data_IF_490586042985
#
_entry.id   IF_490586042985
#
_cell.length_a   1.000
_cell.length_b   1.000
_cell.length_c   1.000
_cell.angle_alpha   90.00
_cell.angle_beta   90.00
_cell.angle_gamma   90.00
#
_symmetry.space_group_name_H-M   'P 1'
#
loop_
_entity.id
_entity.type
_entity.pdbx_description
1 polymer ?
#
# COMPACT_ATOMS: atom_id res chain seq x y z
N UNK A 1 7.15 -66.26 7.43
CA UNK A 1 7.62 -65.54 6.50
C UNK A 1 9.32 -65.87 6.67
N UNK A 2 9.62 -66.61 5.77
CA UNK A 2 11.13 -67.60 5.59
C UNK A 2 12.31 -66.11 5.20
N UNK A 3 13.76 -65.64 6.17
CA UNK A 3 14.48 -65.09 5.72
C UNK A 3 15.26 -65.82 4.85
N UNK A 4 15.48 -64.82 3.85
CA UNK A 4 16.46 -66.33 3.14
C UNK A 4 18.14 -66.48 3.22
N UNK A 5 18.77 -67.72 3.58
CA UNK A 5 20.28 -67.49 3.85
C UNK A 5 21.11 -67.12 3.45
N UNK A 6 21.89 -66.67 4.34
CA UNK A 6 23.89 -66.36 4.43
C UNK A 6 24.08 -67.33 3.20
N UNK A 7 24.42 -66.99 1.69
CA UNK A 7 25.12 -68.22 1.39
C UNK A 7 25.77 -67.28 0.31
N UNK A 8 27.21 -66.85 0.40
CA UNK A 8 28.22 -66.70 -0.47
C UNK A 8 27.62 -66.11 -1.93
N UNK A 9 27.83 -64.82 -2.31
CA UNK A 9 28.02 -64.64 -3.81
C UNK A 9 29.52 -64.45 -4.29
N UNK A 10 29.87 -66.22 -4.71
CA UNK A 10 31.41 -66.26 -4.94
C UNK A 10 30.73 -66.17 -6.59
N UNK A 11 31.37 -64.17 -7.39
CA UNK A 11 30.79 -63.85 -8.07
C UNK A 11 32.22 -62.69 -8.73
N UNK A 12 33.38 -63.28 -9.34
CA UNK A 12 34.61 -62.58 -9.75
C UNK A 12 33.93 -61.78 -11.03
N UNK A 13 33.29 -61.20 -10.92
CA UNK A 13 32.74 -59.48 -11.64
C UNK A 13 34.03 -59.06 -12.12
N UNK A 14 34.03 -59.30 -13.56
CA UNK A 14 34.51 -58.19 -14.33
C UNK A 14 33.61 -57.37 -15.21
N UNK A 15 34.28 -55.79 -15.49
CA UNK A 15 33.80 -54.96 -16.29
C UNK A 15 33.96 -55.30 -17.89
N UNK A 16 33.51 -55.06 -18.53
CA UNK A 16 33.14 -55.21 -19.70
C UNK A 16 32.71 -54.33 -20.97
N UNK A 17 33.61 -53.83 -22.04
CA UNK A 17 33.22 -52.81 -22.79
C UNK A 17 32.88 -53.56 -24.37
N UNK A 18 31.61 -53.24 -24.25
CA UNK A 18 30.45 -53.57 -25.22
C UNK A 18 30.96 -53.02 -26.89
N UNK A 19 31.76 -53.98 -27.72
CA UNK A 19 31.78 -53.54 -29.03
C UNK A 19 30.83 -54.40 -29.48
N UNK A 20 29.77 -53.67 -30.72
CA UNK A 20 28.84 -53.86 -31.06
C UNK A 20 29.72 -55.34 -32.24
N UNK A 21 28.86 -56.14 -32.18
CA UNK A 21 28.77 -57.56 -33.02
C UNK A 21 29.17 -56.72 -34.39
N UNK A 22 29.47 -57.37 -35.59
CA UNK A 22 29.35 -57.30 -37.03
C UNK A 22 28.51 -58.82 -37.46
N UNK A 23 27.78 -58.74 -38.34
CA UNK A 23 26.61 -59.67 -38.85
C UNK A 23 27.51 -60.88 -39.15
N UNK A 24 28.39 -61.03 -38.83
CA UNK A 24 29.24 -62.30 -38.98
C UNK A 24 29.83 -63.05 -37.75
N UNK A 25 29.42 -62.57 -36.27
CA UNK A 25 29.21 -63.52 -35.57
C UNK A 25 30.84 -63.68 -35.10
N UNK A 26 31.97 -62.72 -35.26
CA UNK A 26 33.13 -62.69 -34.33
C UNK A 26 33.24 -61.99 -33.21
N UNK A 27 32.99 -62.23 -32.12
CA UNK A 27 33.30 -61.59 -30.27
C UNK A 27 34.47 -60.88 -30.49
N UNK A 28 34.91 -59.73 -30.87
CA UNK A 28 35.94 -58.82 -30.81
C UNK A 28 36.20 -59.02 -28.98
N UNK A 29 37.51 -59.13 -28.54
CA UNK A 29 37.55 -59.54 -27.31
C UNK A 29 37.66 -58.40 -26.46
N UNK A 30 36.56 -58.49 -25.70
CA UNK A 30 35.83 -57.83 -24.57
C UNK A 30 36.73 -58.13 -22.94
N UNK A 31 37.55 -57.25 -23.08
CA UNK A 31 38.88 -57.42 -22.00
C UNK A 31 37.96 -56.28 -20.60
N UNK A 32 38.94 -57.30 -19.61
CA UNK A 32 38.23 -56.26 -18.36
C UNK A 32 38.58 -54.78 -18.22
N UNK A 33 37.71 -54.07 -17.78
CA UNK A 33 37.64 -52.75 -17.44
C UNK A 33 37.84 -52.69 -16.06
N UNK A 34 37.42 -53.83 -14.99
CA UNK A 34 37.71 -53.31 -13.67
C UNK A 34 37.10 -55.14 -13.43
N UNK A 35 37.81 -55.19 -11.44
CA UNK A 35 37.39 -56.21 -10.74
C UNK A 35 37.13 -55.94 -9.87
N UNK A 36 35.48 -56.24 -9.44
CA UNK A 36 34.36 -56.42 -8.32
C UNK A 36 34.77 -57.14 -6.88
N UNK A 37 35.10 -56.48 -5.59
CA UNK A 37 34.86 -57.28 -4.70
C UNK A 37 33.25 -56.95 -3.67
N UNK A 38 33.48 -57.54 -2.65
CA UNK A 38 32.43 -56.88 -1.71
C UNK A 38 30.81 -56.66 -2.51
N UNK A 39 30.07 -57.59 -2.60
CA UNK A 39 28.67 -58.00 -3.08
C UNK A 39 28.26 -58.18 -1.89
N UNK A 40 27.13 -56.40 -1.53
CA UNK A 40 26.27 -56.28 -0.47
C UNK A 40 25.21 -56.30 -1.54
N UNK A 41 23.86 -56.69 -0.66
CA UNK A 41 22.51 -56.27 -0.91
C UNK A 41 21.88 -55.82 0.29
N UNK A 42 21.40 -54.36 0.29
CA UNK A 42 20.85 -53.75 1.32
C UNK A 42 19.19 -53.77 1.30
N UNK A 43 18.83 -52.93 2.40
CA UNK A 43 17.83 -53.80 2.70
C UNK A 43 16.34 -53.85 1.37
N UNK A 44 16.69 -52.24 0.93
CA UNK A 44 15.86 -52.09 0.19
C UNK A 44 15.95 -53.01 -1.58
N UNK A 45 16.57 -54.22 -1.01
CA UNK A 45 17.23 -54.97 -2.62
C UNK A 45 18.11 -54.34 -3.68
N UNK A 46 18.75 -53.25 -3.06
CA UNK A 46 19.65 -52.64 -4.07
C UNK A 46 20.84 -53.65 -3.72
N UNK A 47 21.57 -53.68 -4.92
CA UNK A 47 22.89 -54.24 -5.10
C UNK A 47 24.50 -53.26 -5.17
N UNK A 48 25.12 -53.60 -4.53
CA UNK A 48 26.17 -52.39 -4.53
C UNK A 48 27.53 -53.55 -4.31
N UNK A 49 28.33 -53.22 -4.86
CA UNK A 49 29.68 -53.53 -5.21
C UNK A 49 30.82 -52.81 -5.27
N UNK A 50 31.84 -52.67 -4.76
CA UNK A 50 33.23 -51.93 -4.65
C UNK A 50 33.95 -52.39 -5.53
N UNK A 51 34.65 -51.71 -6.17
CA UNK A 51 36.11 -52.01 -7.64
C UNK A 51 37.10 -52.23 -6.65
N UNK A 52 37.26 -53.18 -6.78
CA UNK A 52 39.00 -53.69 -6.12
C UNK A 52 40.28 -53.31 -6.98
N UNK A 53 39.79 -53.41 -8.55
CA UNK A 53 41.45 -53.17 -9.02
C UNK A 53 40.43 -52.20 -11.08
N UNK A 54 40.57 -51.45 -11.07
CA UNK A 54 40.52 -50.76 -12.61
C UNK A 54 42.04 -51.48 -13.41
N UNK A 55 41.06 -51.74 -14.30
CA UNK A 55 42.39 -51.90 -15.65
C UNK A 55 42.83 -50.30 -16.66
N UNK A 56 43.92 -50.02 -16.72
CA UNK A 56 44.20 -48.78 -17.17
C UNK A 56 43.84 -47.82 -18.28
N UNK A 57 42.91 -49.03 -19.28
CA UNK A 57 41.59 -48.58 -20.27
C UNK A 57 40.82 -48.53 -19.28
N UNK A 58 40.08 -49.20 -18.88
CA UNK A 58 38.80 -48.82 -17.75
C UNK A 58 38.75 -47.50 -17.06
N UNK A 59 40.20 -46.87 -16.74
CA UNK A 59 40.21 -46.42 -15.78
C UNK A 59 39.94 -45.16 -16.69
N UNK A 60 40.71 -45.05 -17.67
CA UNK A 60 40.60 -43.84 -18.60
C UNK A 60 39.21 -43.78 -19.57
N UNK A 61 38.85 -44.89 -19.51
CA UNK A 61 37.45 -44.92 -20.30
C UNK A 61 36.64 -43.99 -19.60
N UNK A 62 36.28 -43.90 -17.73
CA UNK A 62 35.47 -43.73 -17.15
C UNK A 62 36.25 -42.33 -16.70
N UNK A 63 37.10 -41.88 -17.19
CA UNK A 63 37.42 -40.66 -16.50
C UNK A 63 37.94 -39.68 -17.64
N UNK A 64 37.32 -40.30 -18.88
CA UNK A 64 37.19 -39.63 -20.50
C UNK A 64 36.10 -39.17 -20.33
N UNK A 65 35.13 -40.38 -19.68
CA UNK A 65 33.21 -39.79 -19.89
C UNK A 65 32.94 -40.56 -20.98
N UNK A 66 34.10 -41.81 -21.46
CA UNK A 66 33.44 -42.59 -22.87
C UNK A 66 32.41 -42.90 -22.16
N UNK A 67 32.25 -43.34 -21.18
CA UNK A 67 31.50 -44.34 -20.46
C UNK A 67 30.94 -43.76 -19.64
N UNK A 68 29.30 -43.95 -19.45
CA UNK A 68 28.65 -43.25 -18.24
C UNK A 68 27.67 -44.20 -17.05
N UNK A 69 27.02 -45.21 -17.81
CA UNK A 69 26.44 -45.97 -16.77
C UNK A 69 27.24 -47.43 -16.89
N UNK A 70 26.32 -48.59 -16.01
CA UNK A 70 26.52 -49.49 -15.96
C UNK A 70 25.22 -50.66 -16.37
N UNK A 71 25.66 -51.77 -16.66
CA UNK A 71 24.60 -52.96 -17.24
C UNK A 71 24.73 -54.00 -16.90
N UNK A 72 24.48 -54.40 -15.68
CA UNK A 72 24.55 -55.71 -15.19
C UNK A 72 23.89 -56.93 -16.22
N UNK A 73 24.37 -58.11 -15.92
CA UNK A 73 24.20 -59.30 -16.26
C UNK A 73 23.72 -60.23 -15.53
N UNK A 74 22.02 -60.81 -15.41
CA UNK A 74 21.52 -61.17 -14.13
C UNK A 74 21.25 -62.64 -14.76
N UNK A 75 21.82 -63.48 -13.78
CA UNK A 75 21.70 -64.71 -13.43
C UNK A 75 19.88 -64.84 -13.43
N UNK A 76 19.04 -65.03 -13.91
CA UNK A 76 17.68 -65.80 -13.55
C UNK A 76 16.78 -67.18 -13.86
N UNK A 77 16.25 -67.81 -12.76
CA UNK A 77 15.76 -69.03 -13.29
C UNK A 77 14.20 -68.66 -14.56
N UNK A 78 14.51 -69.27 -15.67
CA UNK A 78 13.72 -68.91 -16.47
C UNK A 78 11.71 -69.27 -16.40
N UNK A 79 11.93 -70.29 -15.23
CA UNK A 79 10.09 -70.93 -15.11
C UNK A 79 9.98 -69.96 -13.67
N UNK A 80 10.73 -69.09 -12.84
CA UNK A 80 10.16 -68.63 -11.61
C UNK A 80 10.57 -67.11 -11.80
N UNK A 81 11.70 -66.89 -12.78
CA UNK A 81 11.38 -65.74 -12.86
C UNK A 81 12.20 -64.96 -11.45
N UNK A 82 12.99 -65.72 -10.99
CA UNK A 82 14.00 -65.75 -9.39
C UNK A 82 15.32 -65.66 -10.06
N UNK A 83 16.11 -64.64 -9.32
CA UNK A 83 17.24 -63.86 -9.70
C UNK A 83 18.06 -64.61 -8.72
N UNK A 84 19.19 -65.39 -9.37
CA UNK A 84 20.11 -66.26 -8.91
C UNK A 84 21.43 -65.28 -8.62
N UNK A 85 21.76 -64.56 -9.01
CA UNK A 85 22.93 -63.04 -9.01
C UNK A 85 23.64 -62.64 -10.55
N UNK A 86 25.11 -61.99 -10.32
CA UNK A 86 25.24 -61.21 -11.36
C UNK A 86 26.17 -62.29 -11.74
N UNK A 87 26.29 -62.49 -13.38
CA UNK A 87 27.60 -62.96 -13.80
C UNK A 87 28.97 -61.89 -14.12
N UNK A 88 28.70 -60.58 -14.59
CA UNK A 88 29.26 -59.42 -14.97
C UNK A 88 28.62 -58.46 -14.82
N UNK A 89 29.21 -56.87 -15.27
CA UNK A 89 28.75 -55.57 -15.42
C UNK A 89 29.57 -54.74 -16.52
N UNK A 90 28.60 -54.65 -17.22
CA UNK A 90 28.86 -53.75 -18.99
C UNK A 90 29.27 -52.00 -17.95
N UNK A 91 30.33 -51.69 -18.48
CA UNK A 91 29.84 -50.32 -18.86
C UNK A 91 30.06 -49.77 -20.02
N UNK A 92 28.58 -48.90 -20.47
CA UNK A 92 27.74 -48.63 -21.48
C UNK A 92 26.94 -47.28 -21.64
N UNK A 93 26.58 -46.77 -22.68
CA UNK A 93 26.57 -45.41 -22.63
C UNK A 93 24.84 -45.45 -22.90
N UNK A 94 24.61 -46.72 -23.36
CA UNK A 94 22.98 -47.21 -23.24
C UNK A 94 22.33 -48.29 -22.28
N UNK A 95 22.47 -47.99 -20.89
CA UNK A 95 21.97 -49.34 -20.45
C UNK A 95 20.57 -49.75 -20.29
N UNK A 96 20.55 -51.18 -20.21
CA UNK A 96 19.61 -52.00 -20.04
C UNK A 96 18.76 -51.45 -18.80
N UNK A 97 18.92 -51.33 -17.89
CA UNK A 97 18.44 -50.93 -16.35
C UNK A 97 18.46 -48.94 -16.16
N UNK A 98 17.70 -48.61 -15.50
CA UNK A 98 17.53 -47.29 -15.10
C UNK A 98 18.57 -47.38 -14.09
N UNK A 99 19.91 -47.40 -14.03
CA UNK A 99 20.62 -47.21 -12.66
C UNK A 99 21.37 -45.95 -12.52
N UNK A 100 21.54 -45.33 -11.02
CA UNK A 100 21.97 -43.99 -11.85
C UNK A 100 23.97 -43.91 -11.67
N UNK A 101 23.92 -42.84 -12.22
CA UNK A 101 25.28 -42.93 -13.12
C UNK A 101 26.69 -43.08 -12.05
N UNK A 102 28.11 -43.97 -12.19
CA UNK A 102 29.09 -44.06 -11.58
C UNK A 102 29.40 -42.35 -10.86
N UNK A 103 29.24 -41.61 -11.26
CA UNK A 103 29.67 -40.11 -11.07
C UNK A 103 28.75 -39.24 -10.22
N UNK A 104 28.20 -39.57 -9.62
CA UNK A 104 27.19 -38.78 -8.87
C UNK A 104 27.57 -38.52 -7.66
N UNK A 105 27.68 -37.50 -7.64
CA UNK A 105 27.98 -36.39 -6.20
C UNK A 105 26.73 -36.25 -5.44
N UNK A 106 26.01 -36.79 -4.56
CA UNK A 106 24.98 -36.43 -3.57
C UNK A 106 25.52 -35.54 -2.59
N UNK A 107 24.74 -34.70 -3.02
CA UNK A 107 24.91 -32.87 -2.71
C UNK A 107 23.96 -32.97 -1.40
N UNK A 108 24.60 -33.69 -0.44
CA UNK A 108 24.56 -33.39 0.85
C UNK A 108 24.01 -31.62 1.50
N UNK A 109 23.15 -31.71 1.75
CA UNK A 109 22.27 -30.69 2.82
C UNK A 109 22.06 -28.98 1.84
N UNK A 110 20.65 -29.60 0.98
CA UNK A 110 19.78 -28.14 0.79
C UNK A 110 19.11 -28.52 1.89
N UNK A 111 18.24 -29.99 2.25
CA UNK A 111 17.27 -30.04 2.89
C UNK A 111 17.18 -29.89 4.39
N UNK A 112 18.65 -30.25 4.95
CA UNK A 112 18.83 -30.12 6.47
C UNK A 112 19.23 -28.27 6.98
N UNK A 113 19.73 -27.73 5.95
CA UNK A 113 19.49 -26.55 5.95
C UNK A 113 17.96 -25.66 6.03
N UNK A 114 17.24 -25.81 5.09
CA UNK A 114 15.67 -26.06 5.22
C UNK A 114 15.38 -26.07 6.61
N UNK A 115 15.52 -27.47 7.00
CA UNK A 115 14.92 -27.90 8.62
C UNK A 115 15.32 -26.71 9.22
N UNK A 116 16.74 -26.80 9.75
CA UNK A 116 17.45 -25.67 10.42
C UNK A 116 16.53 -24.75 10.19
N UNK A 117 16.38 -24.14 9.03
CA UNK A 117 15.97 -22.35 8.74
C UNK A 117 14.49 -22.51 9.64
N UNK A 118 13.67 -23.28 9.17
CA UNK A 118 12.30 -23.95 9.96
C UNK A 118 12.19 -23.80 11.72
N UNK A 119 13.50 -24.27 12.06
CA UNK A 119 13.71 -24.70 13.35
C UNK A 119 13.00 -26.46 13.62
N UNK A 120 13.18 -27.26 12.75
CA UNK A 120 12.53 -28.27 12.83
C UNK A 120 14.14 -29.56 12.73
N UNK A 121 13.74 -30.42 13.55
CA UNK A 121 14.96 -31.44 13.72
C UNK A 121 15.21 -31.39 12.30
N UNK A 122 16.91 -32.30 12.07
CA UNK A 122 17.73 -32.71 11.06
C UNK A 122 17.52 -33.79 10.58
N UNK A 123 16.21 -34.74 11.17
CA UNK A 123 15.70 -35.73 10.73
C UNK A 123 13.89 -35.98 10.53
N UNK A 124 13.53 -34.66 10.09
CA UNK A 124 12.23 -34.04 10.25
C UNK A 124 11.64 -34.43 8.69
N UNK A 125 10.40 -34.65 8.72
CA UNK A 125 10.27 -35.37 7.30
C UNK A 125 10.02 -34.19 6.04
N UNK A 126 9.44 -34.59 5.05
CA UNK A 126 9.39 -33.32 4.04
C UNK A 126 8.08 -32.76 4.48
N UNK A 127 7.28 -33.81 5.08
CA UNK A 127 5.84 -33.56 5.02
C UNK A 127 5.78 -32.51 5.86
N UNK A 128 6.57 -32.65 7.43
CA UNK A 128 7.08 -31.83 8.74
C UNK A 128 7.28 -30.29 8.13
N UNK A 129 8.33 -30.38 7.43
CA UNK A 129 8.55 -29.25 6.60
C UNK A 129 7.65 -28.23 5.78
N UNK A 130 7.29 -29.32 4.95
CA UNK A 130 5.97 -28.47 4.24
C UNK A 130 4.66 -27.54 4.87
N UNK A 131 4.61 -28.52 5.56
CA UNK A 131 3.73 -27.73 7.02
C UNK A 131 3.86 -26.88 7.43
N UNK A 132 5.26 -26.62 8.37
CA UNK A 132 5.93 -25.66 8.76
C UNK A 132 6.01 -24.32 7.76
N UNK A 133 6.21 -24.76 6.91
CA UNK A 133 6.28 -23.69 5.65
C UNK A 133 4.75 -22.64 5.36
N UNK A 134 3.67 -23.76 4.96
CA UNK A 134 2.16 -23.34 5.35
C UNK A 134 1.84 -22.54 6.54
N UNK A 135 2.50 -22.87 7.39
CA UNK A 135 2.12 -22.39 8.87
C UNK A 135 2.67 -20.96 8.64
N UNK A 136 4.39 -20.96 8.48
CA UNK A 136 4.51 -19.24 8.48
C UNK A 136 3.97 -18.35 7.60
N UNK A 137 3.40 -19.19 6.26
CA UNK A 137 2.25 -18.60 5.58
C UNK A 137 1.55 -18.04 5.74
N UNK A 138 0.26 -18.73 6.48
CA UNK A 138 -0.37 -18.41 6.99
C UNK A 138 -0.21 -17.35 8.21
N UNK A 139 0.50 -17.72 8.88
CA UNK A 139 1.08 -16.24 10.16
C UNK A 139 1.65 -14.96 9.42
N UNK A 140 2.08 -15.26 8.33
CA UNK A 140 2.12 -13.81 7.47
C UNK A 140 1.34 -13.18 6.98
N UNK A 141 0.24 -14.02 6.69
CA UNK A 141 -0.92 -14.18 5.69
C UNK A 141 -1.99 -13.20 7.02
N UNK A 142 -1.95 -13.74 8.06
CA UNK A 142 -2.65 -13.36 9.19
C UNK A 142 -1.48 -12.16 9.78
N UNK A 143 -0.29 -11.90 9.82
CA UNK A 143 0.15 -10.46 10.44
C UNK A 143 -0.09 -9.54 9.27
N UNK A 144 -0.07 -9.75 8.16
CA UNK A 144 -0.36 -8.85 6.90
C UNK A 144 -1.67 -8.44 7.13
N UNK A 145 -2.88 -9.04 7.37
CA UNK A 145 -3.85 -8.99 7.57
C UNK A 145 -4.57 -8.24 9.02
N UNK A 146 -3.65 -8.97 10.08
CA UNK A 146 -4.01 -7.83 11.12
C UNK A 146 -4.04 -6.49 10.65
N UNK A 147 -5.16 -5.61 10.63
CA UNK A 147 -5.08 -4.36 10.99
C UNK A 147 -3.84 -3.71 12.37
N UNK A 148 -2.51 -3.71 11.65
CA UNK A 148 -1.97 -2.94 12.67
C UNK A 148 -2.78 -2.14 13.27
N UNK A 149 -3.29 -2.72 14.59
CA UNK A 149 -4.30 -1.63 15.09
C UNK A 149 -3.55 -0.29 15.82
N UNK A 150 -3.11 0.56 15.23
CA UNK A 150 -2.33 1.63 15.39
C UNK A 150 -3.25 2.12 16.78
N UNK A 151 -2.04 2.09 17.64
CA UNK A 151 -2.12 2.59 18.91
C UNK A 151 -2.76 4.17 18.71
N UNK A 152 -3.69 4.48 18.82
CA UNK A 152 -4.40 6.03 18.73
C UNK A 152 -3.87 7.00 19.01
N UNK A 153 -3.29 7.06 20.61
CA UNK A 153 -2.04 7.51 21.33
C UNK A 153 -1.05 8.24 20.35
N UNK A 154 -0.82 7.28 18.96
CA UNK A 154 0.75 7.49 17.97
C UNK A 154 0.48 8.02 17.07
N UNK A 155 -1.16 7.05 16.41
CA UNK A 155 -1.14 7.45 15.28
C UNK A 155 -2.56 7.91 14.82
N UNK A 156 -3.16 8.93 14.73
CA UNK A 156 -4.60 9.25 13.64
C UNK A 156 -4.46 8.75 12.24
N UNK A 157 -5.32 8.35 12.69
CA UNK A 157 -6.20 7.88 10.62
C UNK A 157 -6.63 9.35 9.83
N UNK A 158 -5.53 9.40 9.07
CA UNK A 158 -5.44 11.01 7.86
C UNK A 158 -6.80 11.20 7.31
N UNK A 159 -7.87 10.74 7.55
CA UNK A 159 -9.49 11.03 7.37
C UNK A 159 -10.15 11.98 8.36
N UNK A 160 -9.14 11.50 9.88
CA UNK A 160 -10.07 12.06 10.91
C UNK A 160 -9.14 13.45 11.19
N UNK A 161 -8.00 13.19 10.47
CA UNK A 161 -6.99 14.63 10.62
C UNK A 161 -7.30 15.26 9.59
N UNK A 162 -7.73 15.19 8.33
CA UNK A 162 -8.26 16.01 7.46
C UNK A 162 -9.20 16.99 8.04
N UNK A 163 -10.14 16.23 8.52
CA UNK A 163 -11.85 16.04 9.24
C UNK A 163 -11.35 17.36 10.26
N UNK A 164 -10.65 16.90 11.34
CA UNK A 164 -10.23 18.50 12.44
C UNK A 164 -9.74 19.45 11.53
N UNK A 165 -8.85 18.97 10.63
CA UNK A 165 -7.93 20.31 10.58
C UNK A 165 -9.09 21.26 9.25
N UNK A 166 -10.01 20.68 8.91
CA UNK A 166 -11.54 21.61 7.80
C UNK A 166 -12.04 22.24 8.66
N UNK A 167 -12.56 21.43 9.80
CA UNK A 167 -13.31 21.83 10.93
C UNK A 167 -12.10 23.09 11.54
N UNK A 168 -11.15 23.01 12.00
CA UNK A 168 -10.14 24.24 12.99
C UNK A 168 -10.59 25.14 11.74
N UNK A 169 -10.03 25.09 10.47
CA UNK A 169 -9.98 26.32 9.63
C UNK A 169 -11.07 26.94 9.40
N UNK A 170 -12.23 26.03 9.55
CA UNK A 170 -13.80 26.83 9.42
C UNK A 170 -14.04 27.23 10.59
N UNK A 171 -13.60 27.20 11.78
CA UNK A 171 -14.00 27.95 13.01
C UNK A 171 -13.34 29.14 12.90
N UNK A 172 -12.25 28.92 12.48
CA UNK A 172 -11.06 30.19 12.06
C UNK A 172 -11.71 31.44 11.42
N UNK A 173 -11.88 30.81 10.25
CA UNK A 173 -12.78 31.65 9.41
C UNK A 173 -13.79 32.60 9.94
N UNK A 174 -15.18 31.71 10.71
CA UNK A 174 -16.21 32.18 11.25
C UNK A 174 -15.98 33.26 12.18
N UNK A 175 -14.86 32.92 13.14
CA UNK A 175 -14.59 34.12 14.11
C UNK A 175 -13.86 35.09 13.57
N UNK A 176 -12.99 34.94 12.52
CA UNK A 176 -12.86 36.22 11.96
C UNK A 176 -13.57 36.61 11.47
N UNK A 177 -14.53 36.26 10.30
CA UNK A 177 -15.92 37.09 9.95
C UNK A 177 -16.99 37.52 11.08
N UNK A 178 -17.02 36.89 12.41
CA UNK A 178 -17.56 37.48 13.26
C UNK A 178 -17.40 38.80 13.85
N UNK A 179 -15.62 38.56 13.87
CA UNK A 179 -15.28 39.63 14.86
C UNK A 179 -15.19 40.49 14.03
N UNK A 180 -14.89 40.69 12.22
CA UNK A 180 -15.07 42.07 11.40
C UNK A 180 -16.41 42.37 11.20
N UNK A 181 -17.80 41.67 11.48
CA UNK A 181 -19.17 41.94 11.19
C UNK A 181 -19.56 42.80 12.75
N UNK A 182 -18.89 42.31 13.89
CA UNK A 182 -19.07 42.84 14.93
C UNK A 182 -18.55 44.31 14.98
N UNK A 183 -17.33 44.46 14.27
CA UNK A 183 -16.30 45.30 14.44
C UNK A 183 -17.18 46.97 13.15
N UNK A 184 -17.79 46.49 12.36
CA UNK A 184 -18.69 46.97 11.29
C UNK A 184 -19.73 47.61 12.09
N UNK A 185 -20.71 46.47 12.56
CA UNK A 185 -21.74 47.06 13.44
C UNK A 185 -21.16 48.37 14.68
N UNK A 186 -20.44 48.01 15.18
CA UNK A 186 -19.72 49.01 16.24
C UNK A 186 -19.42 50.80 15.40
N UNK A 187 -18.55 50.62 14.49
CA UNK A 187 -18.65 51.49 13.79
C UNK A 187 -19.41 52.23 13.26
N UNK A 188 -20.54 51.60 12.79
CA UNK A 188 -21.58 52.24 12.04
C UNK A 188 -22.71 52.85 13.02
N UNK A 189 -22.39 52.30 14.15
CA UNK A 189 -23.35 52.68 15.47
C UNK A 189 -22.63 53.83 16.05
N UNK A 190 -21.51 54.15 16.45
CA UNK A 190 -20.41 55.32 16.84
C UNK A 190 -20.56 56.24 15.85
N UNK A 191 -20.52 56.22 14.46
CA UNK A 191 -20.73 57.14 13.66
C UNK A 191 -22.34 57.74 13.43
N UNK A 192 -23.46 57.03 13.48
CA UNK A 192 -24.71 57.17 13.69
C UNK A 192 -24.77 58.24 14.84
N UNK A 193 -24.44 57.82 15.70
CA UNK A 193 -24.41 58.26 16.87
C UNK A 193 -23.63 60.09 16.71
N UNK A 194 -22.40 59.85 16.44
CA UNK A 194 -21.75 61.42 15.69
C UNK A 194 -22.55 62.33 14.61
N UNK A 195 -23.17 61.38 14.14
CA UNK A 195 -23.68 62.40 12.92
C UNK A 195 -25.09 62.96 13.70
N UNK A 196 -26.25 62.59 14.59
CA UNK A 196 -27.02 62.64 15.23
C UNK A 196 -26.47 63.53 16.22
N UNK A 197 -25.34 63.59 16.97
CA UNK A 197 -24.74 64.90 18.21
C UNK A 197 -24.49 65.58 16.90
N UNK A 198 -24.31 65.74 15.85
CA UNK A 198 -23.84 66.97 14.80
C UNK A 198 -22.46 67.09 15.10
N UNK A 199 -21.92 66.25 15.69
CA UNK A 199 -20.31 66.75 16.35
C UNK A 199 -19.08 66.01 14.69
N UNK A 200 -19.81 65.28 13.64
CA UNK A 200 -19.62 64.88 12.44
C UNK A 200 -20.69 65.76 11.14
N UNK A 201 -20.29 66.20 10.22
CA UNK A 201 -20.94 66.19 9.16
C UNK A 201 -21.03 65.30 8.23
N UNK A 202 -22.60 65.25 7.48
CA UNK A 202 -23.07 64.14 6.59
C UNK A 202 -21.47 63.50 5.87
N UNK A 203 -20.89 64.81 4.98
CA UNK A 203 -19.95 64.73 3.51
C UNK A 203 -18.72 64.39 4.41
N UNK A 204 -18.28 64.19 5.70
CA UNK A 204 -17.29 63.42 6.64
C UNK A 204 -17.72 62.35 7.17
N UNK A 205 -18.97 61.65 6.77
CA UNK A 205 -19.38 60.11 7.35
C UNK A 205 -18.61 59.22 6.68
N UNK A 206 -18.25 59.23 5.18
CA UNK A 206 -17.18 58.05 4.49
C UNK A 206 -15.65 58.29 4.77
N UNK A 207 -15.52 59.53 4.91
CA UNK A 207 -13.79 59.64 5.48
C UNK A 207 -13.79 58.84 6.97
N UNK A 208 -14.86 59.26 8.13
CA UNK A 208 -14.50 58.32 9.45
C UNK A 208 -15.07 57.14 9.20
N UNK A 209 -15.53 56.47 8.74
CA UNK A 209 -15.70 55.00 8.30
C UNK A 209 -14.90 54.32 7.83
N UNK A 210 -13.87 54.91 7.01
CA UNK A 210 -13.23 54.25 6.51
C UNK A 210 -11.59 54.19 7.51
N UNK A 211 -11.82 55.48 8.02
CA UNK A 211 -10.87 55.56 9.55
C UNK A 211 -11.02 54.64 10.07
N UNK A 212 -12.32 54.46 10.99
CA UNK A 212 -12.39 53.28 12.00
C UNK A 212 -12.29 51.89 11.37
N UNK A 213 -12.34 51.60 10.50
CA UNK A 213 -11.92 50.13 9.90
C UNK A 213 -10.40 49.85 10.14
N UNK A 214 -9.43 50.67 10.29
CA UNK A 214 -7.94 50.26 10.85
C UNK A 214 -7.82 49.73 12.59
N UNK A 215 -6.71 49.82 12.97
CA UNK A 215 -6.79 48.71 13.85
C UNK A 215 -6.80 49.07 15.23
N UNK A 216 -6.81 50.62 15.33
CA UNK A 216 -6.78 51.24 16.29
C UNK A 216 -8.30 52.60 15.91
N UNK A 217 -8.78 52.67 14.59
CA UNK A 217 -9.78 54.05 14.21
C UNK A 217 -10.23 54.17 15.23
N UNK A 218 -10.94 53.27 15.50
CA UNK A 218 -12.12 53.47 16.43
C UNK A 218 -12.32 54.06 18.06
N UNK A 219 -11.28 53.68 18.66
CA UNK A 219 -10.58 54.40 19.82
C UNK A 219 -10.49 55.75 18.97
N UNK A 220 -9.52 55.84 18.21
CA UNK A 220 -9.10 57.43 17.87
C UNK A 220 -9.94 58.57 17.44
N UNK A 221 -11.53 57.50 16.88
CA UNK A 221 -12.74 58.26 16.57
C UNK A 221 -13.64 58.74 18.01
N UNK A 222 -13.63 57.36 18.86
CA UNK A 222 -13.99 57.95 20.24
C UNK A 222 -13.22 59.01 20.87
N UNK A 223 -12.20 59.28 21.19
CA UNK A 223 -11.31 60.03 21.28
C UNK A 223 -11.49 61.45 20.94
N UNK A 224 -11.79 61.80 19.36
CA UNK A 224 -12.00 62.60 18.94
C UNK A 224 -13.04 63.24 19.34
N UNK A 225 -14.10 62.28 19.53
CA UNK A 225 -15.71 62.65 19.89
C UNK A 225 -15.89 63.28 21.20
N UNK A 226 -15.05 62.63 22.15
CA UNK A 226 -14.91 63.49 23.17
C UNK A 226 -14.48 64.94 23.34
N UNK A 227 -13.10 66.00 22.53
CA UNK A 227 -13.29 67.21 21.86
C UNK A 227 -13.76 67.39 20.98
N UNK A 228 -14.97 67.08 20.21
CA UNK A 228 -15.34 67.48 19.03
C UNK A 228 -16.12 68.49 19.03
N UNK A 229 -16.51 69.68 18.86
CA UNK A 229 -17.54 71.21 18.72
C UNK A 229 -18.37 70.26 17.96
N UNK A 230 -19.77 70.86 18.29
CA UNK A 230 -20.85 70.26 17.55
C UNK A 230 -20.94 71.12 16.26
N UNK A 231 -20.69 70.62 15.34
CA UNK A 231 -20.49 71.94 14.27
C UNK A 231 -21.67 71.76 13.60
N UNK A 232 -22.45 70.60 12.95
CA UNK A 232 -23.77 70.31 12.04
C UNK A 232 -24.47 70.37 13.49
N UNK A 233 -25.31 71.63 13.61
CA UNK A 233 -25.96 71.95 14.87
C UNK A 233 -27.46 71.80 14.11
N UNK A 234 -28.33 71.25 14.80
CA UNK A 234 -29.75 71.17 13.45
C UNK A 234 -30.06 72.41 13.46
N UNK A 235 -30.20 72.75 11.93
CA UNK A 235 -30.73 73.80 11.50
C UNK A 235 -32.28 73.90 12.19
N UNK A 236 -32.80 74.52 12.88
CA UNK A 236 -34.09 74.76 13.44
C UNK A 236 -35.42 75.25 12.52
N UNK A 237 -35.09 74.78 11.23
CA UNK A 237 -35.93 74.68 10.28
C UNK A 237 -36.49 73.51 9.76
N UNK A 238 -35.89 72.38 10.57
CA UNK A 238 -37.36 70.76 10.94
C UNK A 238 -38.21 71.19 11.73
N UNK A 239 -38.23 72.07 12.85
CA UNK A 239 -39.26 72.24 13.56
C UNK A 239 -40.09 73.71 12.36
N UNK A 240 -39.74 74.15 11.77
CA UNK A 240 -40.35 75.18 11.15
C UNK A 240 -40.44 74.54 10.17
N UNK A 241 -42.06 74.32 10.25
CA UNK A 241 -43.04 74.09 8.85
C UNK A 241 -42.91 75.40 8.59
N UNK A 242 -42.68 75.30 6.92
CA UNK A 242 -42.94 75.95 6.11
C UNK A 242 -45.10 76.51 5.85
N UNK A 243 -45.27 77.55 6.75
CA UNK A 243 -46.67 77.11 6.64
C UNK A 243 -46.85 77.10 5.30
N UNK A 244 -47.70 75.85 5.52
CA UNK A 244 -48.59 75.25 4.18
C UNK A 244 -48.04 73.81 3.71
N UNK A 245 -47.34 73.19 4.19
CA UNK A 245 -47.80 71.67 3.78
C UNK A 245 -47.63 70.75 4.63
N UNK A 246 -48.90 70.29 5.02
CA UNK A 246 -49.74 69.24 5.27
C UNK A 246 -50.94 69.07 4.55
N UNK A 247 -50.57 68.38 3.49
CA UNK A 247 -51.27 66.81 3.54
C UNK A 247 -53.14 66.80 3.57
N UNK A 248 -53.17 68.22 2.91
CA UNK A 248 -55.01 68.61 2.56
C UNK A 248 -54.71 69.70 1.78
N UNK A 249 -55.23 69.62 0.49
CA UNK A 249 -55.88 70.99 -0.34
C UNK A 249 -56.42 71.99 0.86
N UNK A 250 -56.21 72.48 2.31
CA UNK A 250 -56.75 73.57 2.57
C UNK A 250 -55.97 75.04 2.39
N UNK A 251 -56.73 75.64 1.42
CA UNK A 251 -56.12 76.83 1.49
C UNK A 251 -55.70 77.79 2.01
N UNK A 252 -54.37 78.30 1.95
CA UNK A 252 -53.77 79.20 2.80
C UNK A 252 -54.53 80.66 3.12
N UNK A 253 -54.59 81.42 3.94
CA UNK A 253 -55.01 82.51 3.99
C UNK A 253 -54.86 84.23 2.70
N UNK A 254 -53.87 83.43 1.99
CA UNK A 254 -53.31 84.38 1.03
C UNK A 254 -53.75 83.73 -0.30
N UNK A 255 -54.47 82.74 -0.50
CA UNK A 255 -55.18 81.98 -1.64
C UNK A 255 -56.68 82.68 -1.45
N UNK A 256 -57.24 82.79 -0.14
CA UNK A 256 -58.52 82.54 -0.21
C UNK A 256 -58.79 84.47 -0.46
N UNK A 257 -57.50 85.24 0.22
CA UNK A 257 -58.04 86.72 -0.38
C UNK A 257 -57.73 86.92 -1.91
N UNK A 258 -56.97 85.98 -2.52
CA UNK A 258 -56.78 86.06 -4.16
C UNK A 258 -58.02 85.85 -4.56
N UNK A 259 -58.92 84.64 -4.34
CA UNK A 259 -60.33 84.03 -4.39
C UNK A 259 -61.22 85.24 -4.42
N UNK A 260 -61.56 85.56 -3.79
CA UNK A 260 -62.47 86.92 -2.84
C UNK A 260 -62.12 88.44 -3.81
N UNK A 261 -60.76 88.42 -4.22
CA UNK A 261 -60.73 89.62 -4.92
C UNK A 261 -60.90 89.41 -6.10
N UNK A 262 -60.45 88.03 -6.97
CA UNK A 262 -61.31 87.86 -8.05
C UNK A 262 -62.43 87.19 -8.58
N UNK A 263 -63.37 87.16 -7.53
CA UNK A 263 -64.64 86.84 -7.71
C UNK A 263 -64.68 85.28 -8.40
N UNK A 264 -63.57 84.49 -8.47
CA UNK A 264 -63.72 83.28 -8.83
C UNK A 264 -64.21 82.14 -8.15
N UNK A 265 -64.35 80.56 -8.11
CA UNK A 265 -65.22 80.33 -7.31
C UNK A 265 -63.66 79.00 -6.62
N UNK A 266 -63.52 78.62 -5.86
CA UNK A 266 -62.79 77.73 -4.84
C UNK A 266 -63.02 76.59 -5.70
N UNK A 267 -63.64 76.03 -6.62
CA UNK A 267 -63.72 75.09 -7.66
C UNK A 267 -62.65 74.71 -8.63
N UNK A 268 -63.19 76.38 -9.36
CA UNK A 268 -62.34 76.80 -10.84
C UNK A 268 -60.73 77.00 -10.32
N UNK A 269 -60.63 77.82 -9.10
CA UNK A 269 -58.58 77.87 -8.61
C UNK A 269 -58.26 76.30 -8.52
N UNK A 270 -58.80 75.49 -8.20
CA UNK A 270 -58.36 74.15 -7.91
C UNK A 270 -58.25 73.20 -8.84
N UNK A 271 -59.22 73.66 -9.98
CA UNK A 271 -58.87 73.09 -11.23
C UNK A 271 -58.10 73.64 -12.10
N UNK A 272 -57.58 74.69 -12.40
CA UNK A 272 -56.44 75.15 -13.17
C UNK A 272 -54.73 75.11 -13.15
N UNK A 273 -54.85 74.30 -12.01
CA UNK A 273 -53.44 73.83 -11.31
C UNK A 273 -53.04 72.24 -11.59
#
# INVERSE_FOLDING_TARGET
MAKPSEEHLHGFGHLTHPLGGDAAGRRDPAPAAAWLHEFAVDADGAVSAAVLYWTPAGETAVKNREYRYISPVILYNKNTGEIKGITSIALTNRPNLHVPALNHQQQEGTMKKLLKLLGLAEDATEDAAMNAVTKLQNELQTAMNREFVPDLAKFVPRGDYDQMQTRAANAEQKLADGAKEKLETEINSEIDTALKAGKISPASKDFYLAMCKSEEGLEQFREFLKTAPVIAEPSGLDKKSADGAQGGKALNAEEQQIIDNLGISTEDYLAAE
#
